data_IF_739997188191
#
_entry.id   IF_739997188191
#
_cell.length_a   1.000
_cell.length_b   1.000
_cell.length_c   1.000
_cell.angle_alpha   90.00
_cell.angle_beta   90.00
_cell.angle_gamma   90.00
#
_symmetry.space_group_name_H-M   'P 1'
#
loop_
_entity.id
_entity.type
_entity.pdbx_description
1 polymer ?
#
# COMPACT_ATOMS: atom_id res chain seq x y z
N UNK A 1 -19.09 54.84 -46.48
CA UNK A 1 -19.37 53.68 -45.19
C UNK A 1 -19.20 52.33 -44.87
N UNK A 2 -17.94 51.94 -44.78
CA UNK A 2 -17.47 50.80 -45.20
C UNK A 2 -17.74 50.25 -43.59
N UNK A 3 -18.92 49.33 -42.99
CA UNK A 3 -18.88 48.70 -41.82
C UNK A 3 -17.88 47.67 -41.82
N UNK A 4 -16.55 47.99 -41.22
CA UNK A 4 -15.50 46.92 -40.47
C UNK A 4 -16.03 45.83 -39.61
N UNK A 5 -16.36 44.59 -40.37
CA UNK A 5 -16.76 43.14 -39.84
C UNK A 5 -16.05 42.93 -38.94
N UNK A 6 -15.63 43.20 -37.85
CA UNK A 6 -15.28 42.45 -36.28
C UNK A 6 -15.54 41.11 -36.83
N UNK A 7 -13.68 40.73 -36.99
CA UNK A 7 -13.64 39.20 -36.95
C UNK A 7 -13.99 39.11 -35.70
N UNK A 8 -14.42 37.41 -35.82
CA UNK A 8 -15.09 36.58 -34.68
C UNK A 8 -13.68 36.13 -33.85
N UNK A 9 -14.03 36.80 -32.88
CA UNK A 9 -13.04 36.57 -31.08
C UNK A 9 -12.11 35.22 -31.22
N UNK A 10 -11.08 34.67 -32.01
CA UNK A 10 -10.95 33.44 -31.71
C UNK A 10 -10.84 32.96 -30.22
N UNK A 11 -12.19 31.44 -29.58
CA UNK A 11 -12.63 30.93 -28.72
C UNK A 11 -11.15 30.39 -28.37
N UNK A 12 -10.59 31.02 -27.38
CA UNK A 12 -8.91 30.10 -26.94
C UNK A 12 -9.26 28.84 -26.20
N UNK A 13 -9.23 27.78 -26.65
CA UNK A 13 -8.52 26.59 -26.59
C UNK A 13 -8.00 26.05 -25.52
N UNK A 14 -8.85 25.63 -24.31
CA UNK A 14 -8.71 25.77 -23.04
C UNK A 14 -7.08 24.32 -23.17
N UNK A 15 -6.20 25.32 -22.32
CA UNK A 15 -4.75 24.82 -22.21
C UNK A 15 -4.94 23.47 -21.12
N UNK A 16 -4.25 22.55 -21.41
CA UNK A 16 -4.01 21.24 -19.75
C UNK A 16 -3.85 21.64 -18.70
N UNK A 17 -3.72 23.02 -18.26
CA UNK A 17 -3.80 23.61 -17.30
C UNK A 17 -5.09 23.80 -16.81
N UNK A 18 -5.73 24.99 -18.02
CA UNK A 18 -7.52 25.12 -17.67
C UNK A 18 -8.10 23.70 -17.52
N UNK A 19 -8.14 22.65 -18.46
CA UNK A 19 -8.53 21.24 -18.03
C UNK A 19 -8.43 20.65 -16.98
N UNK A 20 -7.14 20.67 -16.37
CA UNK A 20 -6.88 19.88 -15.09
C UNK A 20 -8.08 20.95 -13.58
N UNK A 21 -7.72 22.19 -13.84
CA UNK A 21 -8.70 23.10 -12.94
C UNK A 21 -10.38 22.50 -13.11
N UNK A 22 -10.21 22.88 -14.72
CA UNK A 22 -11.51 22.68 -14.81
C UNK A 22 -12.06 21.17 -14.08
N UNK A 23 -11.48 19.90 -14.16
CA UNK A 23 -11.52 18.83 -13.61
C UNK A 23 -11.40 18.93 -12.22
N UNK A 24 -10.80 19.27 -11.59
CA UNK A 24 -10.61 19.48 -9.80
C UNK A 24 -11.54 20.19 -9.73
N UNK A 25 -11.98 21.42 -10.04
CA UNK A 25 -13.20 22.14 -9.87
C UNK A 25 -14.42 21.33 -10.06
N UNK A 26 -14.57 20.83 -10.64
CA UNK A 26 -15.77 19.64 -11.03
C UNK A 26 -15.94 18.30 -10.53
N UNK A 27 -14.81 17.88 -9.97
CA UNK A 27 -14.43 16.91 -8.87
C UNK A 27 -15.02 17.43 -7.29
N UNK A 28 -14.55 18.45 -7.11
CA UNK A 28 -14.54 19.14 -5.65
C UNK A 28 -16.05 19.16 -5.90
N UNK A 29 -16.62 19.60 -6.57
CA UNK A 29 -18.50 19.68 -6.68
C UNK A 29 -19.43 18.51 -6.37
N UNK A 30 -18.84 17.26 -6.92
CA UNK A 30 -19.20 15.86 -7.02
C UNK A 30 -19.08 15.32 -5.94
N UNK A 31 -17.86 16.04 -5.04
CA UNK A 31 -17.67 15.37 -3.86
C UNK A 31 -18.48 16.09 -2.96
N UNK A 32 -19.06 17.32 -3.16
CA UNK A 32 -19.68 17.84 -1.93
C UNK A 32 -21.26 17.82 -2.44
N UNK A 33 -21.17 16.94 -3.64
CA UNK A 33 -22.99 16.05 -3.77
C UNK A 33 -23.08 15.14 -2.82
N UNK A 34 -24.40 15.05 -2.38
CA UNK A 34 -24.91 13.51 -1.60
C UNK A 34 -25.24 12.67 -2.92
N UNK A 35 -24.87 11.60 -2.70
CA UNK A 35 -25.27 10.94 -4.28
C UNK A 35 -26.28 10.20 -3.78
N UNK A 36 -27.79 10.09 -4.35
CA UNK A 36 -28.72 10.21 -3.98
C UNK A 36 -29.03 8.53 -3.97
N UNK A 37 -29.47 7.62 -2.90
CA UNK A 37 -29.49 6.32 -2.80
C UNK A 37 -31.17 5.91 -3.04
N UNK A 38 -31.38 4.70 -3.24
CA UNK A 38 -32.57 4.13 -3.38
C UNK A 38 -33.28 4.00 -2.48
N UNK A 39 -32.78 3.77 -1.25
CA UNK A 39 -33.64 4.32 0.24
C UNK A 39 -34.04 5.52 0.56
N UNK A 40 -33.64 6.59 -0.18
CA UNK A 40 -34.00 8.17 -0.44
C UNK A 40 -35.07 8.47 -1.06
N UNK A 41 -35.63 7.19 -1.87
CA UNK A 41 -36.70 7.52 -3.08
C UNK A 41 -37.92 7.80 -1.82
N UNK A 42 -38.90 8.56 -2.53
CA UNK A 42 -40.08 8.37 -1.83
C UNK A 42 -40.81 7.26 -1.51
N UNK A 43 -41.48 6.77 -1.31
CA UNK A 43 -42.56 5.92 -1.43
C UNK A 43 -44.08 5.83 -1.89
N UNK A 44 -44.10 5.61 -2.76
CA UNK A 44 -45.75 5.21 -3.43
C UNK A 44 -46.62 5.57 -1.93
N UNK A 45 -47.91 6.19 -1.85
CA UNK A 45 -48.77 6.36 -0.76
C UNK A 45 -49.38 5.14 -1.10
N UNK A 46 -49.91 4.38 0.34
CA UNK A 46 -50.72 3.50 -0.36
C UNK A 46 -52.21 3.29 0.58
N UNK A 47 -52.66 4.69 0.81
CA UNK A 47 -54.19 4.93 0.81
C UNK A 47 -55.10 4.64 -0.07
N UNK A 48 -55.97 4.10 -0.33
CA UNK A 48 -57.22 3.50 -0.85
C UNK A 48 -57.68 4.95 -1.73
N UNK A 49 -57.70 4.91 -2.76
CA UNK A 49 -57.99 6.02 -3.39
C UNK A 49 -57.03 7.49 -4.50
N UNK A 50 -55.71 7.64 -3.37
CA UNK A 50 -54.52 8.47 -3.99
C UNK A 50 -54.04 7.87 -5.14
N UNK A 51 -54.07 6.46 -5.70
CA UNK A 51 -53.64 6.45 -6.69
C UNK A 51 -54.53 6.83 -8.20
N UNK A 52 -55.90 7.33 -7.81
CA UNK A 52 -56.26 7.78 -9.07
C UNK A 52 -55.92 9.42 -9.37
N UNK A 53 -55.19 9.98 -8.13
CA UNK A 53 -54.90 11.34 -8.13
C UNK A 53 -53.24 11.40 -8.87
N UNK A 54 -52.86 9.90 -9.71
CA UNK A 54 -51.35 10.57 -10.22
C UNK A 54 -51.66 9.36 -11.13
N UNK A 55 -50.43 9.85 -12.20
CA UNK A 55 -50.59 9.48 -13.76
C UNK A 55 -49.22 8.96 -13.81
N UNK A 56 -48.76 8.06 -14.70
CA UNK A 56 -47.16 7.70 -15.32
C UNK A 56 -47.27 8.20 -16.31
N UNK A 57 -46.21 9.22 -16.45
CA UNK A 57 -46.08 9.89 -18.21
C UNK A 57 -44.55 9.57 -18.22
N UNK A 58 -44.42 8.92 -19.08
CA UNK A 58 -42.88 8.61 -19.62
C UNK A 58 -42.17 7.64 -18.42
N UNK A 59 -42.66 6.43 -17.65
CA UNK A 59 -42.38 5.97 -16.97
C UNK A 59 -41.86 6.62 -15.74
N UNK A 60 -42.46 7.94 -15.62
CA UNK A 60 -42.36 8.66 -13.76
C UNK A 60 -43.76 8.91 -13.66
N UNK A 61 -44.21 9.02 -12.23
CA UNK A 61 -44.96 9.35 -11.42
C UNK A 61 -45.36 10.46 -11.47
N UNK A 62 -46.52 11.19 -11.92
CA UNK A 62 -46.62 12.92 -11.93
C UNK A 62 -48.26 12.67 -11.47
N UNK A 63 -48.60 14.17 -10.69
CA UNK A 63 -49.86 14.80 -10.83
C UNK A 63 -50.65 14.66 -11.80
N UNK A 64 -52.19 14.45 -11.28
CA UNK A 64 -52.97 14.36 -12.72
C UNK A 64 -53.81 15.42 -11.91
N UNK A 65 -53.74 16.49 -12.71
CA UNK A 65 -54.39 17.84 -12.52
C UNK A 65 -56.02 17.70 -12.35
N UNK A 66 -56.57 16.74 -13.25
CA UNK A 66 -58.13 16.80 -13.87
C UNK A 66 -58.86 15.85 -13.17
N UNK A 67 -58.06 15.32 -12.00
CA UNK A 67 -58.64 14.44 -11.08
C UNK A 67 -59.07 15.72 -9.72
N UNK A 68 -58.35 16.65 -9.62
CA UNK A 68 -59.14 18.18 -9.00
C UNK A 68 -60.26 18.24 -8.37
N UNK A 69 -61.36 17.76 -7.46
CA UNK A 69 -62.30 17.94 -6.79
C UNK A 69 -62.49 18.56 -5.38
N UNK A 70 -63.42 19.30 -4.77
CA UNK A 70 -63.38 19.73 -3.52
C UNK A 70 -63.61 18.71 -2.62
N UNK A 71 -64.17 17.76 -2.76
CA UNK A 71 -65.00 16.54 -2.01
C UNK A 71 -63.30 15.66 -1.49
N UNK A 72 -62.42 15.71 -2.42
CA UNK A 72 -61.05 14.91 -1.47
C UNK A 72 -59.71 15.11 -1.49
N UNK A 73 -59.94 16.83 -1.27
CA UNK A 73 -58.80 17.73 -1.32
C UNK A 73 -57.55 17.25 -0.52
N UNK A 74 -57.78 16.46 0.67
CA UNK A 74 -56.50 15.73 1.47
C UNK A 74 -55.81 14.56 0.47
N UNK A 75 -56.48 13.79 -0.09
CA UNK A 75 -55.73 12.90 -1.21
C UNK A 75 -55.35 13.53 -2.30
N UNK A 76 -55.45 14.56 -2.96
CA UNK A 76 -55.51 15.16 -3.66
C UNK A 76 -53.99 15.76 -3.10
N UNK A 77 -53.82 16.29 -2.17
CA UNK A 77 -52.64 16.96 -1.69
C UNK A 77 -51.71 15.97 -1.08
N UNK A 78 -51.52 14.93 -0.52
CA UNK A 78 -50.80 13.77 -0.42
C UNK A 78 -50.33 13.66 -2.03
N UNK A 79 -50.90 13.10 -2.61
CA UNK A 79 -50.86 12.64 -4.35
C UNK A 79 -49.56 13.75 -4.19
N UNK A 80 -50.63 15.04 -4.47
CA UNK A 80 -49.30 16.51 -4.72
C UNK A 80 -48.08 16.16 -4.36
N UNK A 81 -48.05 15.72 -2.51
CA UNK A 81 -46.51 16.23 -2.06
C UNK A 81 -45.66 14.84 -2.40
N UNK A 82 -46.36 13.91 -2.89
CA UNK A 82 -45.83 12.84 -3.51
C UNK A 82 -45.05 13.13 -4.51
N UNK A 83 -45.65 13.13 -5.50
CA UNK A 83 -45.22 13.34 -6.94
C UNK A 83 -44.51 14.64 -7.01
N UNK A 84 -44.18 16.15 -6.05
CA UNK A 84 -43.41 16.96 -5.85
C UNK A 84 -41.79 16.66 -4.77
N UNK A 85 -42.11 15.61 -4.31
CA UNK A 85 -40.50 14.89 -3.64
C UNK A 85 -40.57 13.38 -4.56
N UNK A 86 -41.21 12.94 -4.96
CA UNK A 86 -40.26 12.03 -6.59
C UNK A 86 -39.78 13.26 -7.31
N UNK A 87 -40.19 14.16 -8.07
CA UNK A 87 -39.49 15.20 -8.92
C UNK A 87 -38.41 15.41 -8.49
N UNK A 88 -38.29 15.92 -7.30
CA UNK A 88 -37.43 16.70 -6.33
C UNK A 88 -36.11 15.35 -5.96
N UNK A 89 -36.63 14.32 -5.70
CA UNK A 89 -35.57 12.97 -5.85
C UNK A 89 -34.94 12.76 -7.16
N UNK A 90 -35.70 13.13 -8.51
CA UNK A 90 -35.70 12.37 -9.15
C UNK A 90 -34.39 13.71 -9.67
N UNK A 91 -34.52 14.82 -9.92
CA UNK A 91 -33.95 15.69 -9.96
C UNK A 91 -32.15 16.11 -9.49
N UNK A 92 -32.34 15.53 -8.41
CA UNK A 92 -31.28 15.65 -7.31
C UNK A 92 -30.15 13.77 -7.95
N UNK A 93 -31.04 12.67 -8.56
CA UNK A 93 -30.49 11.91 -9.35
C UNK A 93 -29.62 12.21 -10.98
N UNK A 94 -30.50 13.35 -11.32
CA UNK A 94 -30.38 13.74 -12.73
C UNK A 94 -28.80 14.68 -12.33
N UNK A 95 -29.34 15.57 -11.94
CA UNK A 95 -28.29 16.65 -11.50
C UNK A 95 -26.79 15.90 -11.09
N UNK A 96 -26.79 14.83 -9.79
CA UNK A 96 -25.81 14.23 -9.66
C UNK A 96 -24.73 13.15 -10.78
N UNK A 97 -26.06 12.67 -11.65
CA UNK A 97 -25.52 11.79 -12.87
C UNK A 97 -24.85 12.58 -13.72
N UNK A 98 -25.27 13.79 -14.18
CA UNK A 98 -24.96 14.80 -14.88
C UNK A 98 -23.44 15.61 -14.62
N UNK A 99 -23.39 15.85 -13.21
CA UNK A 99 -21.94 15.85 -12.86
C UNK A 99 -20.83 14.74 -12.72
N UNK A 100 -21.40 13.58 -12.52
CA UNK A 100 -20.80 12.73 -12.65
C UNK A 100 -20.47 12.77 -14.08
N UNK A 101 -21.12 12.50 -14.79
CA UNK A 101 -20.80 12.73 -16.47
C UNK A 101 -19.81 13.44 -16.81
N UNK A 102 -20.30 14.87 -16.63
CA UNK A 102 -19.60 16.15 -16.60
C UNK A 102 -17.33 15.95 -16.17
N UNK A 103 -17.36 15.29 -14.84
CA UNK A 103 -16.44 14.62 -14.05
C UNK A 103 -15.88 13.55 -15.10
N UNK A 104 -15.88 12.71 -15.72
CA UNK A 104 -15.55 11.47 -16.41
C UNK A 104 -15.23 12.25 -18.05
N UNK A 105 -16.16 13.21 -18.40
CA UNK A 105 -15.61 13.32 -19.78
C UNK A 105 -14.37 14.73 -19.22
N UNK A 106 -14.41 15.21 -18.43
CA UNK A 106 -13.30 16.66 -18.08
C UNK A 106 -12.15 15.64 -18.06
N UNK A 107 -12.25 14.71 -16.96
CA UNK A 107 -11.54 13.93 -16.90
C UNK A 107 -10.60 13.16 -18.10
N UNK A 108 -11.28 13.05 -18.99
CA UNK A 108 -11.37 12.21 -20.63
C UNK A 108 -10.69 13.47 -21.22
N UNK A 109 -11.24 14.29 -21.23
CA UNK A 109 -10.55 15.92 -22.31
C UNK A 109 -9.02 15.86 -21.05
N UNK A 110 -8.72 15.77 -20.01
CA UNK A 110 -7.82 16.33 -19.51
C UNK A 110 -6.78 15.00 -19.87
N UNK A 111 -6.83 13.77 -19.66
CA UNK A 111 -6.21 13.05 -20.22
C UNK A 111 -5.70 13.27 -21.83
N UNK A 112 -6.74 13.29 -22.30
CA UNK A 112 -6.24 13.40 -23.66
C UNK A 112 -5.68 14.57 -24.37
N UNK A 113 -5.90 15.89 -23.54
CA UNK A 113 -4.79 16.67 -23.81
C UNK A 113 -3.42 16.45 -22.53
N UNK A 114 -3.27 15.88 -21.58
CA UNK A 114 -1.67 15.17 -21.16
C UNK A 114 -1.27 14.27 -22.40
N UNK A 115 -2.13 13.40 -23.06
CA UNK A 115 -1.38 12.68 -24.89
C UNK A 115 -0.89 13.84 -25.67
N UNK A 116 -1.80 14.87 -25.84
CA UNK A 116 -1.62 15.80 -27.02
C UNK A 116 -0.69 17.04 -26.86
N UNK A 117 -0.31 17.04 -25.65
CA UNK A 117 0.59 17.91 -24.90
C UNK A 117 1.89 17.49 -25.03
N UNK A 118 1.60 15.75 -24.61
CA UNK A 118 2.66 14.68 -24.94
C UNK A 118 3.25 14.77 -26.72
N UNK A 119 2.36 14.84 -27.37
CA UNK A 119 2.73 14.58 -28.57
C UNK A 119 2.46 16.04 -29.25
N UNK A 120 3.03 17.21 -28.92
CA UNK A 120 3.16 18.41 -29.15
C UNK A 120 5.08 18.65 -29.39
N UNK A 121 5.21 19.04 -30.12
CA UNK A 121 7.13 18.99 -30.23
C UNK A 121 7.93 19.83 -29.31
N UNK A 122 7.99 18.91 -27.90
CA UNK A 122 9.17 19.38 -26.73
C UNK A 122 10.12 18.36 -27.19
N UNK A 123 11.53 18.81 -27.52
CA UNK A 123 12.65 18.34 -27.40
C UNK A 123 12.69 16.41 -27.18
N UNK A 124 13.10 16.19 -28.82
CA UNK A 124 13.69 14.65 -29.07
C UNK A 124 12.93 13.54 -27.95
N UNK A 125 12.15 12.92 -28.21
CA UNK A 125 11.54 12.13 -28.03
C UNK A 125 12.60 11.14 -27.36
N UNK A 126 12.69 10.58 -25.93
CA UNK A 126 13.57 9.74 -25.17
C UNK A 126 13.69 8.63 -26.38
N UNK A 127 14.96 8.35 -26.68
CA UNK A 127 15.21 7.16 -27.04
C UNK A 127 14.88 5.74 -26.62
N UNK A 128 14.92 4.74 -27.21
CA UNK A 128 14.35 3.37 -26.46
C UNK A 128 15.42 3.39 -25.10
N UNK A 129 16.72 3.63 -25.74
CA UNK A 129 17.51 3.56 -24.64
C UNK A 129 17.34 4.05 -23.12
N UNK A 130 16.82 5.50 -23.12
CA UNK A 130 16.62 6.16 -22.41
C UNK A 130 15.46 5.04 -21.42
N UNK A 131 14.34 5.04 -21.91
CA UNK A 131 13.06 4.25 -21.70
C UNK A 131 13.73 2.94 -20.85
N UNK A 132 14.83 1.90 -21.57
CA UNK A 132 15.51 1.24 -21.07
C UNK A 132 16.14 1.49 -19.64
N UNK A 133 16.98 2.43 -19.70
CA UNK A 133 17.77 2.71 -18.97
C UNK A 133 17.24 3.35 -17.74
N UNK A 134 15.59 4.04 -17.80
CA UNK A 134 14.92 4.53 -16.76
C UNK A 134 14.19 2.89 -15.95
N UNK A 135 13.94 2.16 -16.79
CA UNK A 135 13.32 0.87 -16.38
C UNK A 135 14.40 0.27 -15.33
N UNK A 136 15.24 -0.26 -15.79
CA UNK A 136 16.79 -1.03 -15.26
C UNK A 136 16.97 0.18 -13.77
N UNK A 137 17.31 0.88 -14.03
CA UNK A 137 17.61 1.71 -12.94
C UNK A 137 16.19 1.37 -11.85
N UNK A 138 14.91 1.53 -12.34
CA UNK A 138 13.93 1.50 -11.15
C UNK A 138 13.59 0.16 -10.90
N UNK A 139 14.02 -1.03 -11.70
CA UNK A 139 14.25 -2.29 -11.54
C UNK A 139 15.34 -2.43 -10.66
N UNK A 140 16.34 -2.26 -10.19
CA UNK A 140 17.84 -2.10 -9.24
C UNK A 140 17.28 -1.43 -8.12
N UNK A 141 16.38 -0.68 -8.00
CA UNK A 141 15.92 0.35 -6.61
C UNK A 141 15.09 -0.53 -6.52
N UNK A 142 13.76 -0.95 -7.12
CA UNK A 142 13.40 -2.19 -6.38
C UNK A 142 13.72 -3.43 -5.99
N UNK A 143 15.01 -4.38 -6.44
CA UNK A 143 15.51 -5.39 -6.13
C UNK A 143 16.29 -4.78 -4.57
N UNK A 144 17.26 -3.62 -4.16
CA UNK A 144 17.47 -3.27 -3.38
C UNK A 144 16.45 -2.89 -2.08
N UNK A 145 15.31 -2.58 -2.40
CA UNK A 145 14.18 -2.20 -1.73
C UNK A 145 13.62 -3.44 -1.00
N UNK A 146 12.90 -4.33 -1.93
CA UNK A 146 12.90 -6.05 -1.51
C UNK A 146 13.38 -6.91 -0.52
N UNK A 147 14.86 -6.72 -0.94
CA UNK A 147 16.07 -6.97 -0.02
C UNK A 147 15.91 -6.62 1.58
N UNK A 148 16.12 -5.20 1.23
CA UNK A 148 15.93 -4.18 2.48
C UNK A 148 14.78 -4.63 3.52
N UNK A 149 13.35 -4.91 2.87
CA UNK A 149 12.40 -5.34 3.44
C UNK A 149 12.20 -6.81 4.37
N UNK A 150 12.89 -7.70 3.50
CA UNK A 150 13.36 -9.13 3.88
C UNK A 150 14.11 -9.16 5.06
N UNK A 151 15.25 -8.67 4.84
CA UNK A 151 16.56 -8.38 5.72
C UNK A 151 15.48 -7.58 7.17
N UNK A 152 15.24 -6.84 7.06
CA UNK A 152 14.34 -5.82 8.19
C UNK A 152 13.80 -6.39 8.91
N UNK A 153 12.49 -7.19 8.28
CA UNK A 153 11.61 -8.50 8.82
C UNK A 153 12.02 -9.19 9.31
N UNK A 154 13.14 -10.51 8.49
CA UNK A 154 13.61 -11.50 9.63
C UNK A 154 14.57 -11.01 10.38
N UNK A 155 15.16 -10.26 10.49
CA UNK A 155 15.59 -9.41 11.74
C UNK A 155 14.69 -9.28 13.00
N UNK A 156 13.29 -8.64 13.03
CA UNK A 156 12.10 -7.97 13.08
C UNK A 156 11.50 -9.53 13.92
N UNK A 157 11.30 -10.86 13.30
CA UNK A 157 11.06 -11.97 13.59
C UNK A 157 12.12 -12.71 14.28
N UNK A 158 12.88 -12.70 14.44
CA UNK A 158 13.69 -13.19 14.96
C UNK A 158 13.97 -12.92 16.68
N UNK A 159 13.76 -11.65 16.27
CA UNK A 159 13.70 -10.97 18.14
C UNK A 159 12.47 -10.93 18.16
N UNK A 160 11.63 -11.25 18.02
CA UNK A 160 9.71 -11.37 18.20
C UNK A 160 10.18 -12.84 19.02
N UNK A 161 10.62 -13.86 18.62
CA UNK A 161 10.65 -15.16 18.88
C UNK A 161 12.22 -15.44 20.29
N UNK A 162 12.49 -14.17 20.24
CA UNK A 162 13.99 -14.30 21.49
C UNK A 162 12.58 -13.42 22.13
N UNK A 163 11.98 -12.75 22.17
CA UNK A 163 10.56 -12.23 23.25
C UNK A 163 9.99 -12.85 24.07
N UNK A 164 9.38 -13.89 22.98
CA UNK A 164 8.72 -14.84 23.44
C UNK A 164 9.12 -15.86 24.35
N UNK A 165 10.61 -16.07 24.10
CA UNK A 165 11.26 -17.04 24.73
C UNK A 165 11.11 -16.48 26.40
N UNK A 166 11.75 -15.51 26.16
CA UNK A 166 11.79 -14.28 27.39
C UNK A 166 10.78 -14.22 28.24
N UNK A 167 9.50 -14.13 27.95
CA UNK A 167 7.76 -13.90 28.69
C UNK A 167 8.07 -15.34 29.16
N UNK A 168 8.06 -16.75 28.52
CA UNK A 168 8.17 -17.72 28.94
C UNK A 168 8.99 -17.60 30.14
N UNK A 169 10.27 -17.67 29.87
CA UNK A 169 10.96 -17.57 31.12
C UNK A 169 10.91 -16.95 32.08
N UNK A 170 10.68 -15.53 32.27
CA UNK A 170 10.01 -14.56 33.09
C UNK A 170 8.68 -15.14 33.76
N UNK A 171 7.70 -15.97 33.20
CA UNK A 171 6.62 -16.79 33.43
C UNK A 171 6.86 -17.79 34.53
N UNK A 172 7.89 -18.51 34.59
CA UNK A 172 8.33 -19.77 34.83
C UNK A 172 9.22 -19.29 36.00
N UNK A 173 9.94 -18.03 36.10
CA UNK A 173 10.59 -17.77 37.40
C UNK A 173 9.65 -17.13 38.01
N UNK A 174 8.45 -16.13 37.71
CA UNK A 174 7.45 -15.63 38.91
C UNK A 174 6.88 -16.53 39.30
N UNK A 175 6.50 -18.05 38.94
CA UNK A 175 5.72 -19.74 38.94
C UNK A 175 6.27 -19.99 40.33
N UNK A 176 7.78 -19.97 39.88
CA UNK A 176 9.02 -20.63 40.68
C UNK A 176 8.84 -19.58 42.49
N UNK A 177 8.62 -18.51 42.17
CA UNK A 177 8.55 -17.79 43.31
C UNK A 177 7.00 -17.66 44.37
N UNK A 178 6.35 -17.19 43.18
CA UNK A 178 4.66 -17.51 44.07
C UNK A 178 4.68 -18.99 44.64
N UNK A 179 5.21 -20.21 43.96
CA UNK A 179 5.11 -21.63 44.29
C UNK A 179 5.59 -21.16 45.70
N UNK A 180 7.09 -21.30 45.93
CA UNK A 180 7.51 -21.11 47.13
C UNK A 180 7.46 -20.55 48.14
N UNK A 181 6.88 -19.07 47.77
CA UNK A 181 6.63 -18.20 48.99
C UNK A 181 5.33 -19.11 49.44
N UNK A 182 4.16 -19.89 49.05
CA UNK A 182 3.37 -20.24 49.31
C UNK A 182 3.69 -21.90 49.76
N UNK A 183 4.49 -22.18 49.22
CA UNK A 183 4.77 -23.60 50.34
C UNK A 183 5.49 -23.31 51.97
N UNK A 184 5.95 -21.95 51.77
CA UNK A 184 7.20 -21.60 53.04
C UNK A 184 5.95 -20.69 53.97
N UNK A 185 5.14 -20.48 53.68
CA UNK A 185 4.39 -18.92 54.62
C UNK A 185 4.02 -19.44 55.75
N UNK A 186 3.92 -20.34 56.59
CA UNK A 186 3.44 -20.54 57.93
C UNK A 186 5.22 -20.80 58.68
N UNK A 187 5.98 -20.97 58.29
CA UNK A 187 7.00 -21.16 58.93
C UNK A 187 8.77 -20.88 58.10
N UNK A 188 9.12 -19.74 57.86
CA UNK A 188 10.18 -19.83 56.85
C UNK A 188 11.52 -19.82 57.46
N UNK A 189 12.23 -20.48 57.43
CA UNK A 189 13.83 -20.84 57.66
C UNK A 189 14.65 -19.75 57.36
N UNK A 190 16.11 -19.40 57.57
CA UNK A 190 16.82 -18.39 57.16
C UNK A 190 17.13 -18.97 55.93
N UNK A 191 17.33 -20.34 55.78
CA UNK A 191 17.51 -21.17 54.30
C UNK A 191 16.25 -21.16 53.44
N UNK A 192 15.17 -20.93 53.52
CA UNK A 192 14.03 -20.75 52.72
C UNK A 192 13.84 -18.86 52.55
N UNK A 193 14.23 -18.41 53.63
CA UNK A 193 14.32 -16.94 53.37
C UNK A 193 15.64 -16.28 52.05
N UNK A 194 17.05 -16.97 52.06
CA UNK A 194 17.69 -16.71 51.22
C UNK A 194 17.49 -17.61 49.65
N UNK A 195 16.58 -18.32 49.85
CA UNK A 195 16.27 -19.19 48.70
C UNK A 195 15.01 -18.51 47.50
N UNK A 196 13.91 -18.13 48.67
CA UNK A 196 13.40 -16.66 48.07
C UNK A 196 13.98 -15.63 47.72
N UNK A 197 14.86 -15.23 48.15
CA UNK A 197 15.45 -13.95 47.93
C UNK A 197 16.31 -13.92 46.24
N UNK A 198 16.72 -15.24 46.08
CA UNK A 198 17.59 -16.05 44.87
C UNK A 198 16.40 -15.78 43.61
N UNK A 199 15.29 -16.26 43.94
CA UNK A 199 13.87 -16.68 43.36
C UNK A 199 13.82 -15.03 42.60
N UNK A 200 13.35 -14.04 43.55
CA UNK A 200 13.14 -12.95 43.65
C UNK A 200 14.23 -12.35 42.79
N UNK A 201 15.29 -12.23 42.85
CA UNK A 201 16.41 -11.84 41.91
C UNK A 201 16.16 -12.41 40.55
N UNK A 202 15.64 -13.34 40.43
CA UNK A 202 16.15 -14.26 39.50
C UNK A 202 14.43 -13.77 38.40
N UNK A 203 13.18 -13.79 38.67
CA UNK A 203 12.22 -13.17 38.48
C UNK A 203 12.49 -12.05 38.28
N UNK A 204 13.05 -10.76 38.75
CA UNK A 204 13.28 -9.65 38.38
C UNK A 204 14.57 -9.04 37.09
N UNK A 205 15.46 -10.24 37.21
CA UNK A 205 16.60 -10.12 35.91
C UNK A 205 15.59 -10.29 34.79
N UNK A 206 14.82 -11.56 34.72
CA UNK A 206 13.68 -12.17 34.00
C UNK A 206 13.13 -10.89 33.37
N UNK A 207 12.50 -10.37 34.14
CA UNK A 207 11.34 -8.79 34.12
C UNK A 207 12.27 -7.77 32.94
N UNK A 208 13.45 -7.73 33.60
CA UNK A 208 14.44 -6.79 33.11
C UNK A 208 14.77 -7.45 31.48
N UNK A 209 15.12 -8.82 31.43
CA UNK A 209 15.09 -9.17 29.96
C UNK A 209 14.27 -8.57 29.12
N UNK A 210 13.24 -9.24 29.40
CA UNK A 210 11.80 -8.97 28.64
C UNK A 210 11.69 -7.62 28.00
N UNK A 211 11.70 -6.10 29.35
CA UNK A 211 11.66 -5.31 28.63
C UNK A 211 12.59 -4.52 27.95
N UNK A 212 13.75 -5.23 28.47
CA UNK A 212 14.94 -4.45 27.08
C UNK A 212 15.03 -5.31 25.72
N UNK A 213 13.89 -6.79 25.53
CA UNK A 213 13.88 -7.15 24.34
C UNK A 213 12.53 -6.46 23.79
N UNK A 214 11.79 -6.18 24.55
CA UNK A 214 10.36 -5.00 23.90
C UNK A 214 10.91 -4.19 23.20
N UNK A 215 11.61 -3.84 24.14
CA UNK A 215 11.95 -2.04 23.07
C UNK A 215 13.05 -2.67 22.16
N UNK A 216 14.11 -4.00 21.86
CA UNK A 216 14.54 -3.87 20.53
C UNK A 216 13.79 -4.56 19.55
N UNK A 217 12.44 -5.16 19.89
CA UNK A 217 11.45 -5.31 19.06
C UNK A 217 10.67 -4.51 18.16
N UNK A 218 10.48 -3.46 19.34
CA UNK A 218 9.89 -2.00 18.97
C UNK A 218 10.53 -1.35 18.02
N UNK A 219 11.86 -1.10 18.42
CA UNK A 219 12.94 -0.24 17.15
C UNK A 219 12.86 -1.48 15.81
N UNK A 220 12.89 -2.87 16.00
CA UNK A 220 12.96 -3.78 14.94
C UNK A 220 11.70 -3.40 14.13
N UNK A 221 10.56 -3.55 14.30
CA UNK A 221 9.31 -3.40 13.90
C UNK A 221 9.13 -2.00 13.27
N UNK A 222 10.04 -0.89 13.68
CA UNK A 222 9.79 0.76 13.33
C UNK A 222 10.46 0.38 11.69
N UNK A 223 12.05 -0.29 11.81
CA UNK A 223 12.80 -0.77 10.53
C UNK A 223 12.25 -1.27 9.74
N UNK A 224 11.42 -2.40 9.95
CA UNK A 224 11.11 -2.78 8.53
C UNK A 224 9.50 -1.79 8.49
N UNK A 225 9.13 -1.37 9.18
CA UNK A 225 8.04 -0.38 8.64
C UNK A 225 8.35 0.78 7.53
N UNK A 226 9.58 1.36 8.08
CA UNK A 226 10.76 2.40 7.30
C UNK A 226 10.80 1.09 5.97
N UNK A 227 11.62 0.17 5.79
CA UNK A 227 11.79 -0.39 4.74
C UNK A 227 10.98 -0.89 4.07
N UNK A 228 9.46 -1.13 4.43
CA UNK A 228 8.56 -1.20 3.35
C UNK A 228 7.96 0.15 2.92
N UNK A 229 8.22 1.19 3.62
CA UNK A 229 7.80 2.29 2.67
C UNK A 229 8.89 2.58 2.13
N UNK A 230 10.08 2.79 1.88
CA UNK A 230 10.43 2.46 0.94
C UNK A 230 10.85 1.93 -0.53
N UNK A 231 10.43 0.47 0.39
CA UNK A 231 9.49 -0.51 -1.05
C UNK A 231 8.53 -0.05 -2.06
N UNK A 232 7.58 0.46 -1.24
CA UNK A 232 6.36 1.19 -1.60
C UNK A 232 6.85 2.16 -3.12
N UNK A 233 7.68 3.13 -2.55
CA UNK A 233 8.15 4.24 -3.26
C UNK A 233 9.08 3.67 -4.45
N UNK A 234 9.73 2.57 -4.33
CA UNK A 234 10.82 2.07 -5.59
C UNK A 234 9.69 1.22 -6.04
N UNK A 235 8.42 0.62 -5.72
CA UNK A 235 7.57 -0.23 -6.55
C UNK A 235 6.88 0.49 -7.40
N UNK A 236 6.64 1.99 -7.00
CA UNK A 236 5.49 2.78 -7.81
C UNK A 236 6.63 3.11 -8.90
N UNK A 237 8.00 3.82 -8.38
CA UNK A 237 8.69 3.90 -9.58
C UNK A 237 9.13 3.44 -10.46
N UNK A 238 9.03 1.96 -10.08
CA UNK A 238 8.98 0.85 -11.09
C UNK A 238 7.82 0.46 -12.05
N UNK A 239 7.13 -0.02 -11.51
CA UNK A 239 5.43 0.60 -12.17
C UNK A 239 5.04 1.71 -12.91
N UNK A 240 5.53 2.76 -12.50
CA UNK A 240 5.84 4.14 -13.87
C UNK A 240 6.62 3.41 -14.79
N UNK A 241 7.74 2.99 -14.91
CA UNK A 241 9.01 2.87 -15.58
C UNK A 241 8.38 1.83 -16.40
N UNK A 242 7.68 0.50 -15.69
CA UNK A 242 7.52 -0.29 -16.36
C UNK A 242 6.32 -0.27 -17.76
N UNK A 243 5.26 0.81 -17.19
CA UNK A 243 4.21 1.18 -17.99
C UNK A 243 4.40 2.05 -18.96
N UNK A 244 5.73 3.16 -18.95
CA UNK A 244 6.15 4.13 -19.43
C UNK A 244 6.84 3.43 -20.36
N UNK A 245 7.98 2.24 -20.52
CA UNK A 245 8.31 0.98 -21.56
C UNK A 245 7.58 0.41 -22.43
N UNK A 246 6.30 -0.01 -21.72
CA UNK A 246 5.66 -0.91 -22.42
C UNK A 246 4.98 -0.20 -23.33
N UNK A 247 4.61 0.69 -22.89
CA UNK A 247 3.41 1.76 -23.87
C UNK A 247 4.21 2.67 -24.73
N UNK A 248 5.59 2.91 -24.68
CA UNK A 248 6.47 3.28 -25.91
C UNK A 248 6.48 1.99 -26.94
N UNK A 249 6.77 0.80 -26.16
CA UNK A 249 7.37 -0.48 -26.94
C UNK A 249 7.23 -1.37 -26.36
N UNK A 250 6.29 -2.41 -26.49
CA UNK A 250 6.25 -3.85 -25.78
C UNK A 250 7.46 -4.78 -25.71
N UNK A 251 8.37 -4.60 -26.65
CA UNK A 251 9.60 -5.12 -26.57
C UNK A 251 10.27 -4.86 -25.77
N UNK A 252 10.86 -3.69 -25.28
CA UNK A 252 11.46 -2.90 -24.09
C UNK A 252 11.44 -3.88 -22.73
N UNK A 253 9.84 -4.06 -22.36
CA UNK A 253 9.91 -5.03 -21.22
C UNK A 253 10.10 -6.37 -20.92
N UNK A 254 10.13 -6.76 -22.28
CA UNK A 254 10.69 -8.28 -22.03
C UNK A 254 12.19 -8.43 -21.59
N UNK A 255 11.66 -9.79 -20.58
CA UNK A 255 12.51 -10.11 -19.05
C UNK A 255 12.42 -9.34 -17.93
N UNK A 256 11.82 -8.51 -18.08
CA UNK A 256 11.05 -7.82 -16.89
C UNK A 256 9.83 -8.15 -15.90
N UNK A 257 10.31 -8.71 -14.64
CA UNK A 257 8.98 -9.02 -13.94
C UNK A 257 7.56 -8.09 -13.76
N UNK A 258 6.55 -8.78 -14.45
CA UNK A 258 5.13 -7.85 -14.27
C UNK A 258 4.84 -7.05 -13.02
N UNK A 259 4.59 -5.72 -12.96
CA UNK A 259 4.32 -4.97 -11.63
C UNK A 259 3.20 -5.90 -10.99
N UNK A 260 2.28 -6.70 -11.31
CA UNK A 260 0.76 -7.21 -10.99
C UNK A 260 1.66 -8.62 -9.71
N UNK A 261 2.77 -9.30 -10.38
CA UNK A 261 4.12 -10.03 -9.78
C UNK A 261 4.88 -10.02 -9.40
N UNK A 262 5.51 -8.79 -9.26
CA UNK A 262 6.40 -8.39 -8.28
C UNK A 262 6.24 -7.58 -6.70
N UNK A 263 4.80 -7.21 -6.60
CA UNK A 263 4.49 -6.47 -5.46
C UNK A 263 4.20 -7.38 -4.11
N UNK A 264 5.20 -6.98 -3.24
CA UNK A 264 5.32 -7.34 -1.83
C UNK A 264 4.00 -6.74 -1.60
N UNK A 265 3.31 -8.25 -0.26
CA UNK A 265 2.35 -7.72 0.61
C UNK A 265 3.09 -7.75 1.93
N UNK A 266 2.16 -7.04 2.73
CA UNK A 266 2.53 -6.88 4.25
C UNK A 266 1.79 -8.05 5.17
N UNK A 267 1.44 -8.24 4.49
CA UNK A 267 0.33 -9.88 4.74
C UNK A 267 1.06 -11.28 4.34
N UNK A 268 2.33 -10.66 3.12
CA UNK A 268 3.33 -12.08 3.14
C UNK A 268 4.39 -12.10 4.36
N UNK A 269 4.30 -11.19 5.18
CA UNK A 269 4.97 -11.44 6.65
C UNK A 269 4.70 -11.60 7.87
N UNK A 270 4.88 -12.82 8.53
CA UNK A 270 3.94 -13.06 9.68
C UNK A 270 5.52 -13.42 10.51
N UNK A 271 4.96 -12.64 11.83
CA UNK A 271 5.73 -12.77 13.10
C UNK A 271 5.48 -14.22 13.70
N UNK A 272 6.39 -15.09 14.09
CA UNK A 272 6.40 -16.50 14.40
C UNK A 272 6.54 -17.24 13.46
N UNK A 273 5.96 -17.01 12.21
CA UNK A 273 5.89 -17.71 11.07
C UNK A 273 7.02 -17.63 10.40
N UNK A 274 7.01 -16.64 9.35
CA UNK A 274 8.57 -16.01 8.57
C UNK A 274 7.85 -15.35 7.51
N UNK A 275 8.01 -15.47 6.00
CA UNK A 275 7.44 -15.04 5.11
C UNK A 275 6.47 -16.38 4.34
N UNK A 276 5.52 -16.41 4.29
CA UNK A 276 4.45 -16.67 3.54
C UNK A 276 3.86 -16.32 2.09
N UNK A 277 4.46 -15.40 1.53
CA UNK A 277 4.21 -15.10 0.45
C UNK A 277 4.98 -16.14 -0.56
N UNK A 278 4.04 -15.91 -1.75
CA UNK A 278 4.12 -17.06 -2.98
C UNK A 278 5.31 -16.31 -3.85
N UNK A 279 5.80 -15.25 -3.67
CA UNK A 279 6.56 -14.23 -4.43
C UNK A 279 7.95 -14.48 -4.47
N UNK A 280 8.96 -15.08 -5.11
CA UNK A 280 10.05 -15.21 -4.67
C UNK A 280 10.96 -13.88 -4.73
N UNK A 281 12.37 -13.64 -4.29
CA UNK A 281 12.66 -12.29 -4.71
C UNK A 281 13.12 -12.03 -5.46
N UNK A 282 12.83 -10.48 -5.54
CA UNK A 282 12.62 -9.38 -6.70
C UNK A 282 14.62 -9.56 -7.37
N UNK A 283 14.59 -10.23 -8.62
CA UNK A 283 15.09 -9.97 -9.31
C UNK A 283 15.27 -9.32 -10.56
N UNK A 284 16.16 -7.81 -10.41
CA UNK A 284 16.41 -6.88 -11.49
C UNK A 284 17.15 -8.15 -13.04
N UNK A 285 16.07 -7.61 -13.85
CA UNK A 285 16.97 -8.39 -15.35
C UNK A 285 18.30 -7.95 -15.48
N UNK A 286 19.30 -8.96 -16.04
CA UNK A 286 20.62 -8.67 -16.01
C UNK A 286 20.63 -7.49 -17.51
N UNK A 287 21.62 -6.77 -17.37
CA UNK A 287 21.39 -5.53 -18.65
C UNK A 287 21.48 -6.39 -19.45
N UNK A 288 20.63 -5.79 -20.73
CA UNK A 288 20.74 -6.19 -21.87
C UNK A 288 22.21 -6.42 -22.74
N UNK A 289 21.91 -7.68 -23.12
CA UNK A 289 23.70 -7.72 -24.07
C UNK A 289 23.31 -7.07 -25.55
N UNK A 290 24.03 -5.93 -25.38
CA UNK A 290 23.86 -5.09 -26.69
C UNK A 290 24.08 -3.52 -26.46
N UNK A 291 25.07 -2.93 -26.03
CA UNK A 291 25.90 -2.08 -26.46
C UNK A 291 27.27 -2.08 -25.73
N UNK A 292 28.28 -2.15 -27.18
CA UNK A 292 29.66 -1.90 -26.35
C UNK A 292 30.07 -0.38 -25.65
N UNK A 293 30.18 -0.94 -24.19
CA UNK A 293 30.76 0.41 -23.67
C UNK A 293 31.59 1.14 -23.77
N UNK A 294 31.50 2.38 -23.58
CA UNK A 294 32.31 3.24 -23.93
C UNK A 294 33.72 2.63 -22.65
N UNK A 295 34.63 2.69 -22.89
CA UNK A 295 36.19 1.98 -22.41
C UNK A 295 36.04 3.01 -21.10
N UNK A 296 36.01 2.14 -19.77
CA UNK A 296 36.36 2.78 -18.62
C UNK A 296 35.32 2.62 -17.82
N UNK A 297 34.41 1.32 -17.55
CA UNK A 297 34.14 1.03 -15.98
C UNK A 297 33.99 -0.23 -16.02
N UNK A 298 34.52 -0.86 -15.04
CA UNK A 298 34.31 -2.56 -14.42
C UNK A 298 33.48 -3.03 -14.63
N UNK A 299 33.19 -3.97 -15.30
CA UNK A 299 31.82 -4.94 -15.67
C UNK A 299 31.72 -6.17 -14.00
N UNK A 300 30.80 -5.66 -13.37
CA UNK A 300 30.22 -6.45 -12.59
C UNK A 300 29.63 -7.58 -13.10
N UNK A 301 30.50 -8.66 -13.56
CA UNK A 301 29.90 -10.02 -13.56
C UNK A 301 28.35 -11.00 -13.04
N UNK A 302 27.93 -11.63 -14.01
CA UNK A 302 26.65 -12.59 -13.66
C UNK A 302 26.49 -13.63 -12.59
N UNK A 303 25.48 -13.57 -12.17
CA UNK A 303 25.62 -15.10 -11.16
C UNK A 303 24.12 -15.35 -11.45
N UNK A 304 23.66 -15.97 -12.67
CA UNK A 304 22.52 -16.72 -12.55
C UNK A 304 22.62 -18.10 -12.20
N UNK A 305 21.62 -18.46 -10.72
CA UNK A 305 20.73 -20.04 -10.71
C UNK A 305 22.08 -21.17 -10.67
N UNK A 306 22.07 -21.67 -9.27
CA UNK A 306 22.12 -22.92 -8.93
C UNK A 306 21.74 -23.07 -7.54
N UNK A 307 21.17 -24.03 -6.70
CA UNK A 307 20.25 -24.98 -6.75
C UNK A 307 20.45 -25.67 -5.44
N UNK A 308 19.03 -26.23 -4.98
CA UNK A 308 18.78 -27.02 -4.12
C UNK A 308 20.03 -28.39 -3.50
N UNK A 309 20.91 -28.33 -2.68
CA UNK A 309 20.81 -29.74 -2.29
C UNK A 309 21.65 -29.20 -0.80
N UNK A 310 20.70 -29.59 0.57
CA UNK A 310 21.62 -30.31 1.49
C UNK A 310 22.73 -31.26 1.76
N UNK A 311 23.94 -31.45 1.70
CA UNK A 311 24.56 -32.16 3.20
C UNK A 311 25.58 -31.92 3.45
N UNK A 312 26.14 -32.73 4.39
CA UNK A 312 27.19 -32.07 5.45
C UNK A 312 28.33 -31.75 5.11
N UNK A 313 29.69 -30.83 5.25
CA UNK A 313 30.75 -31.36 5.41
C UNK A 313 31.34 -30.68 6.31
N UNK A 314 32.17 -31.21 7.73
CA UNK A 314 32.74 -30.54 8.66
C UNK A 314 34.39 -30.53 7.54
N UNK A 315 35.23 -29.52 7.61
CA UNK A 315 36.61 -29.64 7.29
C UNK A 315 37.36 -28.44 8.02
N UNK A 316 38.02 -28.98 8.63
CA UNK A 316 39.39 -28.59 9.40
C UNK A 316 40.20 -28.64 8.62
N UNK A 317 41.06 -27.12 8.94
CA UNK A 317 42.68 -27.17 8.49
C UNK A 317 43.02 -26.09 9.28
N UNK A 318 43.83 -27.15 10.14
CA UNK A 318 45.14 -26.50 10.45
C UNK A 318 46.14 -26.19 9.37
N UNK A 319 46.63 -24.80 9.26
CA UNK A 319 48.46 -24.43 8.97
C UNK A 319 48.85 -23.21 9.67
N UNK A 320 49.66 -23.39 10.75
CA UNK A 320 51.12 -23.02 10.58
C UNK A 320 50.78 -21.75 9.68
N UNK A 321 51.56 -20.69 10.59
CA UNK A 321 52.81 -19.90 10.91
C UNK A 321 53.15 -20.20 12.32
N UNK A 322 54.06 -20.85 12.70
CA UNK A 322 55.37 -21.04 13.44
C UNK A 322 56.40 -19.67 13.41
N UNK A 323 56.43 -19.10 14.03
CA UNK A 323 57.77 -17.76 14.62
C UNK A 323 57.81 -18.22 15.80
N UNK A 324 58.25 -19.24 16.71
CA UNK A 324 59.91 -19.27 17.31
C UNK A 324 59.40 -17.66 18.36
N UNK A 325 59.39 -18.02 19.76
CA UNK A 325 60.02 -17.20 21.13
C UNK A 325 59.91 -17.94 22.06
N UNK A 326 60.64 -19.47 22.32
CA UNK A 326 61.68 -19.58 22.85
C UNK A 326 61.43 -19.50 24.70
N UNK A 327 61.03 -20.38 25.24
CA UNK A 327 61.32 -20.87 26.53
C UNK A 327 61.27 -19.95 27.65
N UNK A 328 60.71 -19.87 28.61
CA UNK A 328 61.32 -20.28 30.41
C UNK A 328 59.97 -21.03 30.76
N UNK A 329 60.05 -21.99 31.54
CA UNK A 329 59.60 -22.38 32.52
C UNK A 329 60.99 -22.91 33.50
N UNK A 330 61.06 -22.62 34.54
CA UNK A 330 62.04 -22.79 35.44
C UNK A 330 62.39 -21.63 36.94
N UNK A 331 61.80 -22.19 37.97
CA UNK A 331 61.85 -22.18 39.36
C UNK A 331 62.24 -20.72 40.19
N UNK A 332 61.37 -20.59 41.17
CA UNK A 332 62.09 -19.65 42.24
C UNK A 332 61.42 -18.86 43.42
N UNK A 333 60.95 -19.77 44.25
CA UNK A 333 60.55 -19.95 45.76
C UNK A 333 59.30 -19.17 46.05
#
# INVERSE_FOLDING_TARGET
FAAEAKAPEAVKTPTTADLKKQYDDAAKTLEGMTKPADKDKPTKPTDAGIGDYIKTVDGVDVLNPDKKTDVNMDLYNKAKKYTEDLAAYNKKVADYAAQDTKVKELHAQYLASLENDANTPKAEDPSDADYTAALQAASTKLQAADKSVRDAFAKANKLDGELKAAKAKASAALKAYTDFQNEHSDDMSKRDAATLGRLQKAKEDADAAVSKLEGKVSDAKGKYDEAFGKYDVAFGAYEKAYGDAKNHKESLVLGFVAPETAKLLRSDFQYGVGFVGSSDPFVAPGAPAGQPGKPGAPAAGANGAAGKAGAKAEVENKKDKDKRGNTHTGTGV
#
